data_IF_642365265634
#
_entry.id   IF_642365265634
#
_cell.length_a   1.000
_cell.length_b   1.000
_cell.length_c   1.000
_cell.angle_alpha   90.00
_cell.angle_beta   90.00
_cell.angle_gamma   90.00
#
_symmetry.space_group_name_H-M   'P 1'
#
loop_
_entity.id
_entity.type
_entity.pdbx_description
1 polymer ?
#
# COMPACT_ATOMS: atom_id res chain seq x y z
N UNK A 1 -16.50 -22.98 15.60
CA UNK A 1 -15.36 -23.81 15.32
C UNK A 1 -15.55 -23.79 13.70
N UNK A 2 -15.93 -22.48 13.24
CA UNK A 2 -15.19 -22.21 11.67
C UNK A 2 -14.24 -20.84 12.24
N UNK A 3 -14.25 -20.14 12.89
CA UNK A 3 -14.00 -18.75 13.12
C UNK A 3 -12.19 -19.06 13.61
N UNK A 4 -12.09 -20.09 14.48
CA UNK A 4 -11.01 -20.77 15.15
C UNK A 4 -10.10 -21.62 14.29
N UNK A 5 -10.60 -22.33 12.94
CA UNK A 5 -9.85 -22.84 11.82
C UNK A 5 -9.41 -21.49 11.12
N UNK A 6 -10.31 -20.82 10.69
CA UNK A 6 -10.33 -19.59 9.85
C UNK A 6 -8.86 -18.95 10.20
N UNK A 7 -8.57 -18.42 11.68
CA UNK A 7 -7.70 -17.99 12.19
C UNK A 7 -6.42 -18.71 12.47
N UNK A 8 -6.22 -20.46 11.69
CA UNK A 8 -5.37 -21.43 12.23
C UNK A 8 -4.77 -20.91 10.94
N UNK A 9 -5.63 -20.59 9.42
CA UNK A 9 -4.97 -20.58 8.00
C UNK A 9 -4.45 -19.39 7.95
N UNK A 10 -4.60 -18.18 8.57
CA UNK A 10 -4.23 -16.65 8.53
C UNK A 10 -2.94 -16.57 9.31
N UNK A 11 -2.48 -17.67 10.47
CA UNK A 11 -1.37 -17.37 11.49
C UNK A 11 -0.71 -18.36 10.67
N UNK A 12 -1.08 -19.48 10.09
CA UNK A 12 -0.06 -20.20 9.04
C UNK A 12 0.18 -19.49 8.15
N UNK A 13 -0.80 -18.49 7.21
CA UNK A 13 -0.19 -17.46 6.10
C UNK A 13 0.87 -16.95 6.56
N UNK A 14 0.51 -15.50 7.48
CA UNK A 14 1.40 -15.00 7.93
C UNK A 14 2.82 -15.21 8.40
N UNK A 15 2.96 -16.40 9.03
CA UNK A 15 4.01 -17.29 9.63
C UNK A 15 4.76 -17.86 8.42
N UNK A 16 4.44 -18.02 7.52
CA UNK A 16 4.65 -18.81 6.08
C UNK A 16 5.29 -17.56 5.22
N UNK A 17 4.80 -16.73 5.11
CA UNK A 17 4.90 -15.44 4.09
C UNK A 17 6.38 -15.00 5.13
N UNK A 18 6.27 -14.91 6.33
CA UNK A 18 7.80 -13.85 7.48
C UNK A 18 8.65 -15.19 6.87
N UNK A 19 8.41 -16.34 7.04
CA UNK A 19 9.94 -17.28 7.54
C UNK A 19 10.19 -17.31 5.72
N UNK A 20 9.58 -17.08 4.60
CA UNK A 20 9.93 -17.00 2.72
C UNK A 20 10.84 -15.90 3.05
N UNK A 21 10.28 -14.67 3.82
CA UNK A 21 10.95 -13.35 3.41
C UNK A 21 12.32 -13.69 4.71
N UNK A 22 12.07 -14.09 5.44
CA UNK A 22 13.18 -14.12 6.34
C UNK A 22 14.54 -15.39 5.83
N UNK A 23 14.01 -15.99 5.21
CA UNK A 23 15.08 -17.39 5.10
C UNK A 23 15.60 -16.41 3.38
N UNK A 24 14.56 -15.90 2.55
CA UNK A 24 15.27 -15.05 1.46
C UNK A 24 15.92 -13.55 1.67
N UNK A 25 16.18 -13.27 2.91
CA UNK A 25 16.96 -11.92 3.56
C UNK A 25 18.03 -11.76 2.48
N UNK A 26 18.77 -12.55 2.13
CA UNK A 26 20.12 -12.41 1.20
C UNK A 26 19.43 -11.79 -0.40
N UNK A 27 18.48 -12.16 -0.51
CA UNK A 27 18.21 -11.61 -1.75
C UNK A 27 17.78 -9.94 -1.86
N UNK A 28 17.14 -9.46 -0.72
CA UNK A 28 17.18 -8.32 -0.34
C UNK A 28 17.92 -7.31 -0.08
N UNK A 29 18.04 -5.95 -0.74
CA UNK A 29 18.45 -5.22 -0.29
C UNK A 29 17.83 -4.62 1.38
N UNK A 30 18.68 -4.36 2.46
CA UNK A 30 18.46 -3.93 4.33
C UNK A 30 18.13 -2.24 4.01
N UNK A 31 17.21 -1.72 4.32
CA UNK A 31 16.88 -0.03 4.58
C UNK A 31 17.05 -0.31 6.28
N UNK A 32 17.45 -0.18 6.93
CA UNK A 32 16.79 -0.64 8.37
C UNK A 32 15.91 -1.78 8.54
N UNK A 33 14.97 -1.48 9.23
CA UNK A 33 14.01 -2.64 8.87
C UNK A 33 13.36 -3.41 7.51
N UNK A 34 13.52 -2.34 6.37
CA UNK A 34 12.73 -3.00 5.46
C UNK A 34 13.90 -3.50 4.55
N UNK A 35 13.18 -4.68 3.70
CA UNK A 35 13.96 -5.57 2.62
C UNK A 35 13.17 -4.69 1.74
N UNK A 36 13.77 -4.56 0.53
CA UNK A 36 13.69 -3.84 -0.92
C UNK A 36 14.56 -5.09 -1.89
N UNK A 37 12.97 -5.15 -2.58
CA UNK A 37 13.59 -5.62 -3.84
C UNK A 37 13.37 -4.85 -5.52
N UNK A 38 14.35 -4.19 -5.51
CA UNK A 38 14.78 -2.95 -6.47
C UNK A 38 14.70 -3.98 -8.09
N UNK A 39 14.10 -3.17 -9.06
CA UNK A 39 13.24 -4.03 -10.29
C UNK A 39 13.62 -3.00 -11.03
N UNK A 40 13.53 -3.03 -12.58
CA UNK A 40 13.21 -2.70 -13.90
C UNK A 40 11.69 -2.49 -14.27
N UNK A 41 11.02 -2.99 -13.14
CA UNK A 41 9.42 -3.48 -14.14
C UNK A 41 8.61 -1.76 -13.85
N UNK A 42 8.12 -2.13 -15.44
CA UNK A 42 7.49 -0.39 -15.45
C UNK A 42 7.59 0.47 -15.58
N UNK A 43 9.32 0.90 -15.56
CA UNK A 43 9.83 1.82 -15.80
C UNK A 43 9.77 2.51 -17.45
N UNK A 44 9.48 1.54 -18.44
CA UNK A 44 8.79 2.07 -19.82
C UNK A 44 7.91 2.13 -20.07
N UNK A 45 6.77 1.58 -19.36
CA UNK A 45 5.38 2.07 -19.53
C UNK A 45 5.17 3.45 -18.87
N UNK A 46 5.65 3.29 -17.53
CA UNK A 46 5.94 4.99 -16.97
C UNK A 46 6.37 6.07 -18.37
N UNK A 47 7.76 5.78 -18.38
CA UNK A 47 7.95 6.83 -19.53
C UNK A 47 6.99 7.11 -21.11
N UNK A 48 6.56 5.70 -21.58
CA UNK A 48 5.10 6.12 -22.66
C UNK A 48 4.37 6.71 -22.19
N UNK A 49 3.56 6.59 -21.07
CA UNK A 49 2.05 7.10 -20.07
C UNK A 49 2.56 8.74 -20.13
N UNK A 50 3.87 8.75 -19.25
CA UNK A 50 4.51 10.00 -18.60
C UNK A 50 4.69 11.14 -19.96
N UNK A 51 5.67 10.64 -20.69
CA UNK A 51 6.05 11.47 -21.71
C UNK A 51 4.82 11.84 -23.00
N UNK A 52 4.22 10.49 -23.06
CA UNK A 52 3.22 11.14 -24.27
C UNK A 52 2.09 11.75 -24.16
N UNK A 53 1.55 11.51 -22.53
CA UNK A 53 0.47 12.65 -22.09
C UNK A 53 0.16 13.56 -21.11
N UNK A 54 2.10 13.97 -21.41
CA UNK A 54 2.03 14.93 -20.36
C UNK A 54 1.48 16.08 -19.69
N UNK A 55 0.62 16.70 -20.49
CA UNK A 55 -0.32 17.96 -20.04
C UNK A 55 -1.48 17.21 -19.24
N UNK A 56 -2.01 15.73 -19.96
CA UNK A 56 -3.45 15.50 -19.20
C UNK A 56 -2.56 14.71 -18.00
N UNK A 57 -1.16 14.11 -17.50
CA UNK A 57 -1.04 13.73 -16.54
C UNK A 57 -1.08 14.98 -15.75
N UNK A 58 -0.64 16.04 -16.08
CA UNK A 58 -0.21 16.92 -14.90
C UNK A 58 -1.60 17.30 -14.54
N UNK A 59 -2.37 18.28 -15.32
CA UNK A 59 -3.62 17.99 -14.97
C UNK A 59 -4.67 17.11 -14.03
N UNK A 60 -4.59 16.44 -14.92
CA UNK A 60 -5.11 15.08 -13.73
C UNK A 60 -3.96 15.06 -12.38
N UNK A 61 -2.78 15.13 -12.01
CA UNK A 61 -1.82 15.08 -11.15
C UNK A 61 -2.37 16.71 -10.07
N UNK A 62 -2.84 17.73 -10.71
CA UNK A 62 -3.02 18.53 -10.06
C UNK A 62 -4.42 18.55 -9.30
N UNK A 63 -5.50 17.50 -9.64
CA UNK A 63 -6.68 17.54 -9.48
C UNK A 63 -6.91 16.47 -8.71
N UNK A 64 -6.23 15.16 -9.22
CA UNK A 64 -5.74 14.02 -7.66
C UNK A 64 -5.21 15.10 -6.56
N UNK A 65 -4.16 15.72 -6.53
CA UNK A 65 -3.36 16.64 -5.17
C UNK A 65 -4.95 16.94 -4.48
N UNK A 66 -5.32 17.86 -5.31
CA UNK A 66 -7.01 18.41 -4.60
C UNK A 66 -7.73 17.27 -3.97
N UNK A 67 -8.15 16.45 -4.55
CA UNK A 67 -9.25 15.43 -4.20
C UNK A 67 -8.23 14.62 -3.10
N UNK A 68 -7.16 14.28 -3.00
CA UNK A 68 -6.30 13.73 -1.97
C UNK A 68 -5.85 14.70 -0.72
N UNK A 69 -6.21 16.02 -0.75
CA UNK A 69 -5.93 16.96 0.14
C UNK A 69 -7.56 16.88 1.19
N UNK A 70 -8.26 17.15 0.26
CA UNK A 70 -10.31 17.33 0.93
C UNK A 70 -10.07 16.08 1.29
N UNK A 71 -9.73 14.57 0.72
CA UNK A 71 -9.59 13.03 1.17
C UNK A 71 -9.15 13.00 2.61
N UNK A 72 -8.06 13.83 2.58
CA UNK A 72 -7.19 13.77 3.90
C UNK A 72 -7.55 14.83 4.89
N UNK A 73 -8.33 15.44 4.82
CA UNK A 73 -9.17 16.61 6.15
C UNK A 73 -10.69 15.52 6.21
N UNK A 74 -11.20 14.57 5.64
CA UNK A 74 -12.31 14.60 5.38
C UNK A 74 -12.13 13.05 6.59
N UNK A 75 -11.30 12.21 6.12
CA UNK A 75 -10.52 10.87 6.97
C UNK A 75 -10.12 11.57 8.66
N UNK A 76 -9.56 12.21 8.38
CA UNK A 76 -8.75 12.95 9.87
C UNK A 76 -10.35 13.65 10.24
N UNK A 77 -10.55 14.14 10.29
CA UNK A 77 -12.28 14.14 10.85
C UNK A 77 -13.16 13.42 11.38
N UNK A 78 -13.17 12.02 10.18
CA UNK A 78 -13.63 11.00 10.68
C UNK A 78 -12.99 10.53 11.74
N UNK A 79 -11.93 9.93 11.80
CA UNK A 79 -10.82 9.83 12.64
C UNK A 79 -11.06 10.28 14.65
N UNK A 80 -10.61 11.85 13.80
CA UNK A 80 -10.99 12.01 15.08
C UNK A 80 -12.01 11.92 16.14
N UNK A 81 -13.31 11.95 15.14
CA UNK A 81 -14.64 12.01 15.76
C UNK A 81 -14.85 10.31 16.24
N UNK A 82 -13.93 9.87 15.77
CA UNK A 82 -14.11 8.22 16.03
C UNK A 82 -13.56 8.04 17.22
N UNK A 83 -12.28 8.80 17.61
CA UNK A 83 -11.40 8.77 18.96
C UNK A 83 -12.14 9.11 20.30
N UNK A 84 -13.05 10.32 19.69
CA UNK A 84 -14.31 11.03 21.11
C UNK A 84 -15.61 9.87 21.01
N UNK A 85 -15.63 9.00 20.08
CA UNK A 85 -16.70 8.28 20.61
C UNK A 85 -16.20 6.95 21.16
N UNK A 86 -14.92 6.77 20.37
CA UNK A 86 -14.65 5.02 21.77
C UNK A 86 -14.50 5.62 23.03
N UNK A 87 -14.23 6.91 23.32
CA UNK A 87 -13.66 7.40 24.83
C UNK A 87 -14.98 7.79 25.57
N UNK A 88 -16.20 8.21 24.74
CA UNK A 88 -17.80 8.96 25.40
C UNK A 88 -18.41 7.63 25.53
N UNK A 89 -18.80 6.53 24.74
CA UNK A 89 -19.67 5.77 24.15
C UNK A 89 -19.28 4.72 24.11
N UNK A 90 -19.41 3.58 25.60
CA UNK A 90 -19.23 2.45 25.57
C UNK A 90 -19.48 1.54 24.85
N UNK A 91 -18.61 0.87 24.19
CA UNK A 91 -18.74 -0.06 23.08
C UNK A 91 -18.81 0.21 21.83
N UNK A 92 -18.36 1.29 21.57
CA UNK A 92 -17.88 1.70 20.46
C UNK A 92 -16.75 0.69 19.78
N UNK A 93 -17.06 0.43 18.38
CA UNK A 93 -15.87 -0.16 17.59
C UNK A 93 -14.26 0.71 17.14
N UNK A 94 -13.10 0.23 17.83
CA UNK A 94 -12.29 0.83 17.79
C UNK A 94 -11.68 0.77 16.03
N UNK A 95 -10.81 1.69 15.47
CA UNK A 95 -9.85 1.65 14.00
C UNK A 95 -9.66 0.20 14.41
N UNK A 96 -9.77 -0.63 13.32
CA UNK A 96 -8.59 -1.63 12.75
C UNK A 96 -7.60 -1.94 11.76
N UNK A 97 -6.63 -2.46 11.51
CA UNK A 97 -6.04 -2.49 10.17
C UNK A 97 -6.29 -3.22 9.10
N UNK A 98 -6.43 -2.94 8.34
CA UNK A 98 -6.97 -3.42 7.14
C UNK A 98 -5.62 -4.76 6.51
N UNK A 99 -5.70 -5.65 7.39
CA UNK A 99 -5.20 -6.76 7.18
C UNK A 99 -6.21 -8.17 6.71
N UNK A 100 -5.83 -8.75 5.52
CA UNK A 100 -6.15 -9.89 5.02
C UNK A 100 -6.28 -11.05 5.90
N UNK A 101 -7.22 -11.60 6.16
CA UNK A 101 -7.39 -12.42 7.31
C UNK A 101 -8.03 -12.22 8.24
N UNK A 102 -7.61 -10.77 8.60
CA UNK A 102 -7.96 -10.36 10.05
C UNK A 102 -10.07 -9.67 9.98
N UNK A 103 -10.35 -9.78 11.06
CA UNK A 103 -11.72 -8.65 11.21
C UNK A 103 -11.55 -7.35 11.23
N UNK A 104 -12.08 -6.38 10.21
CA UNK A 104 -12.03 -4.67 9.98
C UNK A 104 -13.71 -4.77 10.93
N UNK A 105 -13.41 -3.91 11.53
CA UNK A 105 -14.08 -3.20 12.72
C UNK A 105 -15.28 -3.08 11.85
N UNK A 106 -16.70 -3.46 12.21
CA UNK A 106 -17.86 -2.91 11.50
C UNK A 106 -18.32 -3.75 10.13
N UNK A 107 -17.38 -4.24 9.88
CA UNK A 107 -17.33 -4.73 7.95
C UNK A 107 -16.87 -6.06 8.05
N UNK A 108 -16.84 -6.59 9.12
CA UNK A 108 -16.57 -8.80 9.30
C UNK A 108 -15.31 -8.24 8.63
N UNK A 109 -15.00 -10.15 8.60
CA UNK A 109 -13.57 -10.39 8.08
C UNK A 109 -12.72 -10.05 6.78
N UNK A 110 -12.10 -9.65 6.30
CA UNK A 110 -11.09 -9.47 5.25
C UNK A 110 -11.07 -10.27 5.17
N UNK A 111 -11.46 -11.11 3.41
CA UNK A 111 -10.98 -12.46 2.87
C UNK A 111 -9.37 -12.68 2.76
N UNK A 112 -8.94 -13.47 2.94
CA UNK A 112 -7.49 -13.47 2.89
C UNK A 112 -6.61 -13.76 1.61
N UNK A 113 -7.28 -14.22 0.74
CA UNK A 113 -7.13 -14.47 -0.65
C UNK A 113 -7.35 -13.11 -1.37
N UNK A 114 -8.21 -12.75 -1.68
CA UNK A 114 -8.66 -12.09 -2.36
C UNK A 114 -8.47 -10.27 -2.03
N UNK A 115 -8.44 -10.19 -0.71
CA UNK A 115 -8.11 -9.18 -0.07
C UNK A 115 -6.36 -8.85 0.01
N UNK A 116 -5.55 -9.92 -0.19
CA UNK A 116 -3.97 -9.96 -0.90
C UNK A 116 -4.27 -9.24 -2.20
N UNK A 117 -4.65 -9.84 -3.14
CA UNK A 117 -4.83 -8.78 -4.45
C UNK A 117 -5.29 -8.04 -4.67
N UNK A 118 -6.33 -7.69 -4.25
CA UNK A 118 -6.94 -5.99 -3.94
C UNK A 118 -5.78 -5.48 -3.28
N UNK A 119 -4.89 -5.90 -2.35
CA UNK A 119 -4.23 -4.73 -2.12
C UNK A 119 -2.52 -4.80 -2.90
N UNK A 120 -2.22 -5.94 -3.15
CA UNK A 120 -1.43 -5.43 -4.30
C UNK A 120 -1.38 -4.70 -5.74
N UNK A 121 -2.84 -5.01 -5.99
CA UNK A 121 -3.29 -4.55 -7.01
C UNK A 121 -2.75 -2.96 -7.08
N UNK A 122 -3.85 -2.28 -6.02
CA UNK A 122 -3.78 -1.15 -5.24
C UNK A 122 -2.76 -0.29 -5.00
N UNK A 123 -1.72 -1.05 -4.38
CA UNK A 123 -0.17 -0.60 -4.17
C UNK A 123 0.17 -0.33 -5.73
N UNK A 124 0.68 -1.68 -6.18
CA UNK A 124 1.16 -1.33 -7.93
C UNK A 124 0.73 -0.04 -8.69
N UNK A 125 -0.85 -0.22 -8.97
CA UNK A 125 -1.51 1.27 -9.33
C UNK A 125 -1.21 2.34 -9.01
N UNK A 126 -1.27 2.72 -7.57
CA UNK A 126 -1.15 3.84 -6.85
C UNK A 126 0.66 4.17 -7.14
N UNK A 127 1.55 3.29 -7.28
CA UNK A 127 3.28 4.00 -7.04
C UNK A 127 3.35 4.00 -8.81
N UNK A 128 2.84 2.99 -9.64
CA UNK A 128 2.91 3.75 -10.97
C UNK A 128 2.07 4.80 -10.86
N UNK A 129 1.26 5.36 -10.30
CA UNK A 129 0.67 6.47 -11.02
C UNK A 129 2.10 7.65 -10.58
N UNK A 130 2.50 7.35 -9.36
CA UNK A 130 3.60 8.29 -8.56
C UNK A 130 4.37 8.50 -10.17
N UNK A 131 4.98 6.95 -10.37
CA UNK A 131 6.20 7.11 -11.85
C UNK A 131 5.55 7.41 -12.90
N UNK A 132 4.27 7.49 -13.20
CA UNK A 132 3.54 8.25 -14.25
C UNK A 132 3.73 10.03 -14.23
N UNK A 133 3.46 10.41 -13.05
CA UNK A 133 2.87 12.19 -12.99
C UNK A 133 4.97 12.66 -12.81
N UNK A 134 6.01 11.28 -11.99
CA UNK A 134 7.70 11.95 -12.05
C UNK A 134 7.99 12.12 -13.48
N UNK A 135 7.32 11.17 -13.88
CA UNK A 135 7.69 11.03 -15.49
C UNK A 135 7.22 12.25 -16.81
N UNK A 136 6.24 12.60 -16.29
CA UNK A 136 5.77 14.11 -16.75
C UNK A 136 6.57 15.46 -16.38
N UNK A 137 7.07 15.90 -15.23
CA UNK A 137 7.40 16.11 -15.03
C UNK A 137 8.86 16.63 -15.08
N UNK A 138 9.53 14.96 -15.99
CA UNK A 138 10.63 15.27 -16.29
C UNK A 138 11.65 14.31 -15.38
N UNK A 139 11.18 14.04 -14.05
CA UNK A 139 11.54 13.62 -13.22
C UNK A 139 12.45 12.24 -13.65
N UNK A 140 13.82 11.81 -13.64
CA UNK A 140 13.89 10.50 -13.87
C UNK A 140 13.58 9.42 -12.71
N UNK A 141 13.52 8.09 -12.92
CA UNK A 141 13.27 7.11 -12.24
C UNK A 141 14.38 6.08 -12.55
N UNK A 142 15.13 6.59 -11.45
CA UNK A 142 15.75 5.02 -11.42
C UNK A 142 15.65 3.37 -11.05
N UNK A 143 14.28 3.44 -9.94
CA UNK A 143 14.04 2.05 -9.78
C UNK A 143 12.63 1.85 -9.60
N UNK A 144 11.76 0.77 -9.44
CA UNK A 144 10.91 0.63 -9.08
C UNK A 144 11.14 -0.91 -8.06
N UNK A 145 9.83 -1.33 -7.36
CA UNK A 145 10.10 -2.62 -6.69
C UNK A 145 8.82 -2.72 -5.63
N UNK A 146 9.32 -3.77 -4.64
CA UNK A 146 8.50 -3.97 -3.70
C UNK A 146 9.51 -3.85 -2.47
N UNK A 147 8.64 -3.36 -1.63
CA UNK A 147 9.44 -3.22 0.18
C UNK A 147 8.26 -4.03 1.07
N UNK A 148 9.56 -4.59 1.84
CA UNK A 148 8.85 -5.45 3.12
C UNK A 148 8.83 -4.99 3.89
N UNK A 149 7.84 -4.74 5.11
CA UNK A 149 8.49 -4.61 7.13
C UNK A 149 7.65 -5.51 7.67
N UNK A 150 8.48 -6.52 7.68
CA UNK A 150 8.10 -7.99 8.65
C UNK A 150 6.90 -8.67 7.36
N UNK A 151 5.57 -9.25 7.55
CA UNK A 151 5.07 -9.92 6.59
C UNK A 151 4.14 -8.82 5.79
N UNK A 152 4.33 -7.97 5.62
CA UNK A 152 3.58 -6.10 5.28
C UNK A 152 4.41 -5.56 4.09
N UNK A 153 3.82 -6.20 2.66
CA UNK A 153 4.54 -5.88 1.31
C UNK A 153 4.06 -3.87 1.29
N UNK A 154 4.55 -3.72 0.70
CA UNK A 154 4.59 -1.80 -0.26
C UNK A 154 5.03 -2.07 -1.46
N UNK A 155 4.89 -1.61 -2.11
CA UNK A 155 5.56 -1.30 -3.90
C UNK A 155 6.08 0.15 -3.76
N UNK A 156 7.02 0.71 -4.40
CA UNK A 156 7.56 2.12 -4.28
C UNK A 156 8.22 2.18 -5.56
N UNK A 157 8.59 3.69 -6.09
CA UNK A 157 9.08 4.09 -7.08
C UNK A 157 10.04 5.15 -6.51
N UNK A 158 11.46 5.04 -7.39
CA UNK A 158 12.53 5.67 -6.49
C UNK A 158 13.08 6.69 -7.97
N UNK A 159 12.72 7.88 -7.39
CA UNK A 159 13.39 8.94 -8.41
C UNK A 159 14.55 9.16 -8.41
N UNK A 160 14.74 10.02 -9.54
CA UNK A 160 16.86 9.80 -9.22
C UNK A 160 17.04 11.12 -9.39
N UNK A 161 17.93 11.18 -8.05
CA UNK A 161 17.94 12.25 -6.79
C UNK A 161 19.20 13.03 -7.28
N UNK A 162 19.72 13.01 -8.36
CA UNK A 162 21.42 13.02 -9.09
C UNK A 162 21.03 14.49 -10.14
#
# INVERSE_FOLDING_TARGET
MSQLIDSQWVILFYSTLFLLIYLNRNKFDRQGIAFILRTKLGLGLMDKVGSRARLIVKIFGYVALAVAYLGFLFITYLLVSLAFKVVTVPGTPGASLVLPGLEIAGLGTFPLIIGWISLLIIMVVHEFSHGVVARAYKIKIKSSGIAFIGPIPGAFVEPDEE
#
